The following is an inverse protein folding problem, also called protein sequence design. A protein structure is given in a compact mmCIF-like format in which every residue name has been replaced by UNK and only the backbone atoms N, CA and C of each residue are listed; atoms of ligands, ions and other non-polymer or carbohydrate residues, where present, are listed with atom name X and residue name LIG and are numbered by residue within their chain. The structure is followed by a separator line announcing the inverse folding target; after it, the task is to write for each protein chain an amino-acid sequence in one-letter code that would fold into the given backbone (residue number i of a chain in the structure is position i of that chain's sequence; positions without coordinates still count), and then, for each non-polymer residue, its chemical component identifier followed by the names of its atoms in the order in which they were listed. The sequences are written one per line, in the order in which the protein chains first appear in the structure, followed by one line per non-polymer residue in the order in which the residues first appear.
data_IF_383192790813
#
_entry.id   IF_383192790813
#
_cell.length_a   1.000
_cell.length_b   1.000
_cell.length_c   1.000
_cell.angle_alpha   90.00
_cell.angle_beta   90.00
_cell.angle_gamma   90.00
#
_symmetry.space_group_name_H-M   'P 1'
#
loop_
_entity.id
_entity.type
_entity.pdbx_description
1 polymer ?
#
# COMPACT_ATOMS: atom_id res chain seq x y z
N UNK A 1 -24.28 -5.72 3.28
CA UNK A 1 -22.93 -5.75 2.27
C UNK A 1 -22.23 -5.35 3.97
N UNK A 2 -21.46 -5.94 4.11
CA UNK A 2 -20.26 -5.54 5.70
C UNK A 2 -19.94 -4.28 5.50
N UNK A 3 -19.97 -3.37 6.31
CA UNK A 3 -19.64 -1.79 6.74
C UNK A 3 -18.21 -1.81 6.89
N UNK A 4 -17.59 -1.69 5.55
CA UNK A 4 -15.78 -1.61 5.81
C UNK A 4 -15.52 -0.10 5.87
N UNK A 5 -15.83 0.36 7.43
CA UNK A 5 -15.06 1.62 7.67
C UNK A 5 -14.77 1.34 8.90
N UNK A 6 -14.18 0.35 9.25
CA UNK A 6 -12.63 -0.04 10.07
C UNK A 6 -11.81 0.23 10.44
N UNK A 7 -11.43 2.18 9.92
CA UNK A 7 -9.65 1.88 9.93
C UNK A 7 -8.87 1.88 11.30
N UNK A 8 -8.07 1.06 11.38
CA UNK A 8 -7.28 0.12 12.38
C UNK A 8 -6.00 1.00 12.23
N UNK A 9 -5.92 1.70 13.25
CA UNK A 9 -4.50 2.97 13.38
C UNK A 9 -3.24 1.85 13.98
N UNK A 10 -2.20 1.98 14.02
CA UNK A 10 -1.07 1.69 14.84
C UNK A 10 0.21 2.84 14.75
N UNK A 11 0.07 2.45 16.39
CA UNK A 11 1.39 3.58 16.52
C UNK A 11 2.76 2.91 17.57
N UNK A 12 3.50 3.86 16.98
CA UNK A 12 5.13 3.36 17.35
C UNK A 12 6.17 4.57 18.25
N UNK A 13 6.39 4.11 19.36
CA UNK A 13 7.22 5.20 20.03
C UNK A 13 8.56 4.75 19.63
N UNK A 14 9.63 5.57 19.73
CA UNK A 14 11.11 5.50 19.56
C UNK A 14 11.58 6.57 21.09
N UNK A 15 12.35 6.05 21.35
CA UNK A 15 12.59 6.37 22.98
C UNK A 15 14.48 6.47 22.75
N UNK A 16 15.13 7.73 23.34
CA UNK A 16 16.31 7.16 23.48
C UNK A 16 17.50 7.82 22.62
N UNK A 17 17.01 8.22 21.66
CA UNK A 17 17.23 8.89 20.30
C UNK A 17 16.91 10.35 19.72
N UNK A 18 17.59 11.34 19.39
CA UNK A 18 17.06 12.23 18.76
C UNK A 18 17.13 11.77 16.91
N UNK A 19 15.78 11.78 16.45
CA UNK A 19 15.80 11.73 14.85
C UNK A 19 15.95 12.91 13.98
N UNK A 20 16.13 13.29 13.01
CA UNK A 20 16.09 14.44 11.78
C UNK A 20 14.67 13.92 11.51
N UNK A 21 13.73 15.04 11.11
CA UNK A 21 12.47 15.25 10.23
C UNK A 21 12.84 13.79 8.90
N UNK A 22 14.21 13.74 8.36
CA UNK A 22 14.34 12.99 7.47
C UNK A 22 14.34 11.18 7.79
N UNK A 23 14.96 11.37 8.60
CA UNK A 23 14.79 9.44 9.96
C UNK A 23 13.48 9.36 9.77
N UNK A 24 12.75 10.30 10.69
CA UNK A 24 11.48 10.19 11.17
C UNK A 24 10.58 9.49 10.01
N UNK A 25 10.41 10.41 8.50
CA UNK A 25 10.25 10.01 7.91
C UNK A 25 10.79 8.47 7.08
N UNK A 26 11.43 8.45 6.87
CA UNK A 26 12.43 7.38 6.35
C UNK A 26 11.77 5.52 7.63
N UNK A 27 11.75 5.87 8.89
CA UNK A 27 11.16 5.02 9.31
C UNK A 27 9.84 4.85 9.68
N UNK A 28 9.09 5.76 9.53
CA UNK A 28 7.79 5.93 9.28
C UNK A 28 7.18 4.94 7.78
N UNK A 29 8.06 5.27 6.90
CA UNK A 29 8.33 4.45 5.19
C UNK A 29 8.07 2.91 5.53
N UNK A 30 9.33 3.02 6.12
CA UNK A 30 9.28 1.31 6.50
C UNK A 30 8.46 1.07 7.00
N UNK A 31 7.96 1.12 8.54
CA UNK A 31 6.64 0.61 9.06
C UNK A 31 5.34 0.34 8.03
N UNK A 32 4.94 1.49 7.79
CA UNK A 32 4.17 1.47 6.58
C UNK A 32 4.05 -0.03 5.59
N UNK A 33 5.38 -0.12 4.92
CA UNK A 33 5.74 -0.44 3.64
C UNK A 33 5.22 -2.04 4.81
N UNK A 34 6.34 -2.63 5.90
CA UNK A 34 6.16 -3.81 6.77
C UNK A 34 4.44 -4.28 6.94
N UNK A 35 3.31 -3.17 7.38
CA UNK A 35 2.62 -2.91 8.02
C UNK A 35 1.43 -3.62 6.12
N UNK A 36 1.85 -3.15 5.37
CA UNK A 36 1.68 -3.31 4.24
C UNK A 36 2.09 -4.98 3.38
N UNK A 37 3.17 -5.66 4.20
CA UNK A 37 3.63 -6.80 3.73
C UNK A 37 2.75 -7.61 4.22
N UNK A 38 2.67 -7.75 5.69
CA UNK A 38 2.45 -8.18 6.42
C UNK A 38 0.73 -8.93 6.26
N UNK A 39 0.06 -7.41 5.93
CA UNK A 39 -1.32 -7.55 5.23
C UNK A 39 -1.80 -8.42 3.68
N UNK A 40 -0.81 -8.67 3.39
CA UNK A 40 -0.46 -9.23 2.11
C UNK A 40 -0.84 -10.91 2.33
N UNK A 41 0.03 -11.44 3.24
CA UNK A 41 -0.14 -13.03 3.66
C UNK A 41 -1.90 -13.16 4.11
N UNK A 42 -2.75 -12.28 4.26
CA UNK A 42 -3.71 -12.45 4.68
C UNK A 42 -4.81 -11.99 3.62
N UNK A 43 -4.52 -10.93 2.79
CA UNK A 43 -5.83 -10.64 1.98
C UNK A 43 -6.15 -11.33 0.93
N UNK A 44 -6.75 -11.40 0.31
CA UNK A 44 -7.38 -11.87 -0.91
C UNK A 44 -5.76 -11.69 -2.14
N UNK A 45 -6.08 -12.17 -3.03
CA UNK A 45 -5.10 -12.62 -3.80
C UNK A 45 -4.35 -11.53 -5.10
N UNK A 46 -6.02 -11.11 -5.03
CA UNK A 46 -5.92 -9.95 -6.40
C UNK A 46 -5.80 -8.51 -5.37
N UNK A 47 -5.68 -8.51 -4.21
CA UNK A 47 -5.57 -7.05 -3.48
C UNK A 47 -4.35 -6.57 -3.36
N UNK A 48 -4.05 -5.28 -3.26
CA UNK A 48 -2.81 -4.08 -4.39
C UNK A 48 -2.57 -3.44 -3.33
N UNK A 49 -1.25 -2.92 -2.52
CA UNK A 49 -1.02 -2.26 -2.10
C UNK A 49 -1.18 -0.79 -3.04
N UNK A 50 -1.72 0.23 -2.23
CA UNK A 50 -1.36 1.51 -3.01
C UNK A 50 -0.49 3.00 -2.33
N UNK A 51 0.32 3.53 -3.09
CA UNK A 51 0.77 4.35 -1.97
C UNK A 51 -0.09 5.62 -2.02
N UNK A 52 -0.40 6.26 -1.23
CA UNK A 52 -1.29 7.67 -1.43
C UNK A 52 -0.58 8.87 -1.30
N UNK A 53 0.33 8.45 0.31
CA UNK A 53 1.40 9.49 0.59
C UNK A 53 2.97 8.80 0.73
N UNK A 54 4.03 9.32 1.24
CA UNK A 54 5.02 8.75 1.61
C UNK A 54 4.62 8.11 2.94
N UNK A 55 3.91 8.84 3.98
CA UNK A 55 3.44 7.70 5.34
C UNK A 55 1.76 7.02 5.15
N UNK A 56 1.35 6.99 3.99
CA UNK A 56 -0.22 6.50 4.24
C UNK A 56 0.05 5.85 2.60
N UNK A 57 -0.22 4.26 3.02
CA UNK A 57 -0.74 2.97 1.41
C UNK A 57 -2.05 2.60 2.25
N UNK A 58 -2.98 2.57 0.94
CA UNK A 58 -4.00 2.00 1.17
C UNK A 58 -3.66 0.47 0.46
N UNK A 59 -4.39 -0.67 0.88
CA UNK A 59 -4.64 -2.33 0.39
C UNK A 59 -5.87 -2.28 0.34
N UNK A 60 -5.87 -3.14 -0.81
CA UNK A 60 -7.63 -3.62 -0.78
C UNK A 60 -7.30 -3.74 -2.41
N UNK A 61 -8.99 -4.82 -2.44
CA UNK A 61 -9.27 -5.09 -3.93
C UNK A 61 -9.73 -3.37 -4.67
N UNK A 62 -8.30 -3.57 -5.68
CA UNK A 62 -9.11 -2.44 -6.54
C UNK A 62 -10.50 -2.43 -7.28
N UNK A 63 -11.08 -1.09 -7.75
CA UNK A 63 -12.25 -1.76 -8.53
C UNK A 63 -12.15 -2.51 -9.55
N UNK A 64 -13.10 -3.07 -10.86
CA UNK A 64 -12.95 -3.83 -11.48
C UNK A 64 -12.30 -2.70 -13.26
N UNK A 65 -13.03 -1.20 -12.80
CA UNK A 65 -12.82 -0.25 -13.57
C UNK A 65 -11.11 0.04 -14.07
N UNK A 66 -10.71 0.07 -12.86
CA UNK A 66 -9.27 0.55 -12.14
C UNK A 66 -8.19 -0.95 -12.79
N UNK A 67 -8.77 -2.05 -12.78
CA UNK A 67 -8.03 -3.29 -12.96
C UNK A 67 -8.12 -3.25 -14.80
N UNK A 68 -8.89 -2.85 -15.57
CA UNK A 68 -9.55 -2.72 -16.84
C UNK A 68 -8.28 -1.45 -17.35
N UNK A 69 -8.58 -0.58 -17.15
CA UNK A 69 -6.85 0.22 -17.31
C UNK A 69 -5.61 0.28 -17.13
N UNK A 70 -5.44 -0.52 -16.15
CA UNK A 70 -4.24 -0.66 -15.91
C UNK A 70 -3.65 -2.06 -17.03
N UNK A 71 -4.87 -3.13 -17.44
CA UNK A 71 -4.37 -4.23 -17.89
C UNK A 71 -4.48 -3.53 -19.67
N UNK A 72 -5.24 -2.39 -20.20
CA UNK A 72 -5.35 -1.89 -20.93
C UNK A 72 -3.87 -1.01 -21.04
N UNK A 73 -3.05 -0.55 -20.28
CA UNK A 73 -1.86 0.65 -20.27
C UNK A 73 -0.96 -0.58 -20.25
N UNK A 74 -0.98 -1.83 -19.57
CA UNK A 74 0.09 -3.01 -19.86
C UNK A 74 -0.03 -4.01 -21.04
N UNK A 75 -1.06 -3.35 -22.12
CA UNK A 75 -0.85 -4.21 -23.19
C UNK A 75 -0.31 -3.26 -24.06
N UNK A 76 -0.41 -2.15 -23.81
CA UNK A 76 0.17 -1.40 -24.77
C UNK A 76 1.57 -1.20 -24.28
N UNK A 77 2.05 -1.52 -23.53
CA UNK A 77 3.68 -1.09 -23.31
C UNK A 77 4.18 -2.61 -23.66
N UNK A 78 3.58 -3.91 -23.35
CA UNK A 78 3.75 -5.09 -23.62
C UNK A 78 3.96 -5.08 -25.23
N UNK A 79 3.96 -4.42 -26.04
CA UNK A 79 3.61 -5.13 -27.91
C UNK A 79 3.01 -5.77 -27.73
N UNK A 80 3.15 -6.43 -29.69
CA UNK A 80 2.19 -7.30 -29.60
C UNK A 80 2.72 -8.95 -29.06
N UNK A 81 2.17 -9.29 -28.27
CA UNK A 81 2.19 -10.60 -27.34
C UNK A 81 2.62 -11.57 -28.84
N UNK A 82 3.39 -12.28 -28.96
CA UNK A 82 3.49 -13.54 -30.06
C UNK A 82 2.95 -14.49 -29.67
#
# INVERSE_FOLDING_TARGET
MPDNTGKSEFTFVVTGVELTKDQEERISRAIAQAGALALGDVAPRDALPVRLDPKIWWYGLPKDVLVRELQQFAAAEAGPVR
#
